data_IF_451586012490
#
_entry.id   IF_451586012490
#
_cell.length_a   1.000
_cell.length_b   1.000
_cell.length_c   1.000
_cell.angle_alpha   90.00
_cell.angle_beta   90.00
_cell.angle_gamma   90.00
#
_symmetry.space_group_name_H-M   'P 1'
#
loop_
_entity.id
_entity.type
_entity.pdbx_description
1 polymer ?
#
# COMPACT_ATOMS: atom_id res chain seq x y z
N UNK A 1 15.54 -0.15 18.81
CA UNK A 1 14.30 -0.04 18.46
C UNK A 1 13.47 -1.02 17.89
N UNK A 2 12.29 -1.34 18.10
CA UNK A 2 11.65 -2.73 17.47
C UNK A 2 10.42 -1.81 16.71
N UNK A 3 10.17 -1.81 15.17
CA UNK A 3 9.18 -1.52 14.52
C UNK A 3 8.10 -2.24 14.26
N UNK A 4 7.19 -2.27 14.50
CA UNK A 4 6.24 -3.12 13.28
C UNK A 4 5.18 -2.09 12.37
N UNK A 5 5.37 -2.03 11.15
CA UNK A 5 4.88 -2.18 9.99
C UNK A 5 4.11 -2.55 9.23
N UNK A 6 2.37 -2.10 9.29
CA UNK A 6 1.20 -2.97 8.81
C UNK A 6 0.50 -2.39 7.84
N UNK A 7 0.20 -3.20 6.66
CA UNK A 7 -0.65 -2.61 5.77
C UNK A 7 -1.33 -4.73 5.35
N UNK A 8 -2.56 -4.33 5.57
CA UNK A 8 -3.77 -5.37 5.06
C UNK A 8 -4.25 -5.43 3.66
N UNK A 9 -4.38 -4.37 3.03
CA UNK A 9 -4.96 -4.32 2.14
C UNK A 9 -3.87 -6.31 1.45
N UNK A 10 -4.83 -5.85 -0.14
CA UNK A 10 -4.32 -6.98 -1.02
C UNK A 10 -3.44 -7.26 -2.16
N UNK A 11 -4.15 -5.84 -2.57
CA UNK A 11 -3.68 -5.17 -3.92
C UNK A 11 -3.12 -3.69 -3.97
N UNK A 12 -2.99 -2.99 -4.80
CA UNK A 12 -2.43 -1.93 -5.39
C UNK A 12 -1.52 -1.43 -4.35
N UNK A 13 -1.28 -0.17 -4.74
CA UNK A 13 0.14 0.27 -3.75
C UNK A 13 0.55 0.42 -2.43
N UNK A 14 -0.84 -0.20 -1.62
CA UNK A 14 -0.44 -0.20 -0.52
C UNK A 14 0.72 -0.67 0.09
N UNK A 15 0.45 -2.44 -0.28
CA UNK A 15 1.65 -3.55 0.13
C UNK A 15 2.87 -3.26 -0.24
N UNK A 16 2.89 -2.12 -1.21
CA UNK A 16 3.95 -2.16 -1.57
C UNK A 16 4.92 -0.92 -0.80
N UNK A 17 4.04 0.30 -0.60
CA UNK A 17 4.66 1.07 0.48
C UNK A 17 4.71 1.06 1.53
N UNK A 18 4.32 -0.26 2.16
CA UNK A 18 4.79 -1.23 3.38
C UNK A 18 5.74 -1.30 3.51
N UNK A 19 6.04 -2.16 2.54
CA UNK A 19 7.16 -3.16 2.38
C UNK A 19 8.29 -1.93 2.19
N UNK A 20 8.60 -1.22 1.09
CA UNK A 20 9.41 -0.03 1.21
C UNK A 20 9.55 0.48 1.90
N UNK A 21 9.00 0.82 3.04
CA UNK A 21 9.01 1.84 4.42
C UNK A 21 9.80 0.78 5.35
N UNK A 22 9.14 -0.58 5.15
CA UNK A 22 9.76 -1.64 6.13
C UNK A 22 11.49 -1.48 5.85
N UNK A 23 11.47 -1.46 4.50
CA UNK A 23 12.88 -1.55 3.87
C UNK A 23 13.78 -0.20 4.14
N UNK A 24 13.26 0.78 4.14
CA UNK A 24 13.65 1.87 4.35
C UNK A 24 14.30 2.21 6.13
N UNK A 25 13.46 1.64 7.00
CA UNK A 25 13.41 1.38 8.47
C UNK A 25 14.75 0.29 8.93
N UNK A 26 14.39 -1.00 8.19
CA UNK A 26 15.91 -1.85 8.23
C UNK A 26 17.14 -1.41 8.14
N UNK A 27 17.13 -0.46 7.25
CA UNK A 27 18.62 0.64 6.50
C UNK A 27 19.05 0.96 8.15
N UNK A 28 18.34 1.82 8.90
CA UNK A 28 18.40 2.55 9.86
C UNK A 28 19.29 1.71 11.04
N UNK A 29 20.64 1.82 11.72
CA UNK A 29 21.43 1.67 12.21
C UNK A 29 20.61 1.54 14.12
N UNK A 30 20.39 0.72 14.57
CA UNK A 30 19.75 -0.21 15.53
C UNK A 30 17.98 -0.15 15.41
N UNK A 31 17.24 -0.53 14.20
CA UNK A 31 16.28 -0.20 14.04
C UNK A 31 15.83 -1.85 13.72
N UNK A 32 15.08 -2.50 14.34
CA UNK A 32 14.62 -4.01 14.43
C UNK A 32 13.05 -3.90 13.45
N UNK A 33 12.78 -4.47 12.36
CA UNK A 33 11.55 -4.17 12.07
C UNK A 33 10.51 -5.63 11.52
N UNK A 34 9.39 -5.33 12.19
CA UNK A 34 8.51 -6.84 11.46
C UNK A 34 7.45 -6.19 10.21
N UNK A 35 7.61 -6.72 9.35
CA UNK A 35 6.24 -6.37 8.54
C UNK A 35 4.79 -7.77 8.39
N UNK A 36 3.87 -6.70 8.56
CA UNK A 36 2.49 -7.32 8.72
C UNK A 36 2.13 -7.03 7.72
N UNK A 37 1.79 -7.67 6.38
CA UNK A 37 1.18 -7.65 5.67
C UNK A 37 0.05 -9.00 5.72
N UNK A 38 -1.34 -8.61 4.75
CA UNK A 38 -2.10 -9.63 4.61
C UNK A 38 -1.68 -10.98 3.71
N UNK A 39 -1.49 -12.03 3.87
CA UNK A 39 -1.65 -13.63 3.63
C UNK A 39 -1.52 -13.51 2.11
N UNK A 40 -3.10 -12.93 1.89
CA UNK A 40 -3.67 -12.64 0.43
C UNK A 40 -2.78 -11.51 -0.49
N UNK A 41 -1.78 -10.90 -0.02
CA UNK A 41 -1.59 -9.49 -0.64
C UNK A 41 -0.58 -10.27 -2.32
N UNK A 42 -0.73 -9.67 -2.93
CA UNK A 42 -0.56 -9.95 -3.94
C UNK A 42 1.28 -9.63 -4.18
N UNK A 43 2.10 -9.06 -3.58
CA UNK A 43 3.06 -8.28 -3.39
C UNK A 43 3.82 -9.41 -2.53
N UNK A 44 3.33 -10.76 -1.52
CA UNK A 44 3.57 -11.27 -1.19
C UNK A 44 3.64 -13.16 -2.33
N UNK A 45 3.06 -12.79 -3.47
CA UNK A 45 3.50 -13.84 -4.23
C UNK A 45 3.83 -13.21 -5.75
N UNK A 46 4.85 -12.45 -5.93
CA UNK A 46 5.81 -11.70 -6.53
C UNK A 46 6.80 -12.98 -7.10
N UNK A 47 7.46 -12.57 -7.68
CA UNK A 47 8.75 -13.20 -8.03
C UNK A 47 10.18 -12.46 -6.96
N UNK A 48 9.97 -11.82 -6.18
CA UNK A 48 10.49 -11.31 -5.20
C UNK A 48 9.83 -10.81 -3.89
N UNK A 49 8.99 -11.37 -3.01
CA UNK A 49 8.67 -11.03 -1.67
C UNK A 49 9.14 -10.72 -1.02
N UNK A 50 8.86 -9.93 -0.24
CA UNK A 50 9.29 -8.96 1.06
C UNK A 50 9.48 -10.20 1.85
N UNK A 51 10.17 -10.01 3.13
CA UNK A 51 10.15 -10.70 4.66
C UNK A 51 9.01 -10.11 4.90
N UNK A 52 8.06 -10.79 5.68
CA UNK A 52 6.87 -10.74 6.49
C UNK A 52 6.73 -11.67 7.57
N UNK A 53 6.68 -11.12 8.62
CA UNK A 53 7.12 -11.82 10.00
C UNK A 53 5.90 -11.58 10.83
N UNK A 54 4.77 -11.38 10.24
CA UNK A 54 3.81 -11.02 10.31
C UNK A 54 2.37 -11.70 9.28
N UNK A 55 2.55 -12.38 8.85
CA UNK A 55 1.64 -12.85 7.94
C UNK A 55 0.42 -12.77 8.72
N UNK A 56 -1.24 -11.85 7.87
CA UNK A 56 -2.34 -12.15 8.49
C UNK A 56 -3.30 -12.64 7.50
N UNK A 57 -3.82 -13.87 7.69
CA UNK A 57 -4.85 -13.79 6.96
C UNK A 57 -6.70 -12.81 7.34
N UNK A 58 -6.73 -12.11 6.16
CA UNK A 58 -7.85 -10.80 5.88
C UNK A 58 -9.18 -11.83 5.69
N UNK A 59 -8.90 -11.60 4.60
CA UNK A 59 -11.01 -11.95 3.88
C UNK A 59 -10.56 -12.05 2.23
N UNK A 60 -11.32 -12.94 1.33
CA UNK A 60 -11.29 -12.94 0.50
C UNK A 60 -12.18 -12.74 -0.75
N UNK A 61 -13.45 -12.12 -0.12
CA UNK A 61 -14.50 -11.62 -0.80
C UNK A 61 -15.28 -11.25 0.40
N UNK A 62 -16.64 -10.47 -0.30
CA UNK A 62 -18.25 -10.52 1.12
C UNK A 62 -18.07 -11.21 1.82
N UNK A 63 -18.33 -12.25 1.43
CA UNK A 63 -18.56 -13.70 2.24
C UNK A 63 -17.62 -13.77 3.36
N UNK A 64 -16.18 -13.75 2.89
CA UNK A 64 -15.25 -14.07 3.86
C UNK A 64 -14.73 -12.70 4.78
N UNK A 65 -15.26 -11.67 4.54
CA UNK A 65 -15.37 -10.88 5.20
C UNK A 65 -16.21 -11.05 6.54
N UNK A 66 -17.22 -11.29 6.00
CA UNK A 66 -18.81 -11.69 6.98
C UNK A 66 -18.19 -12.63 8.20
N UNK A 67 -17.33 -13.73 7.60
CA UNK A 67 -16.89 -14.72 8.22
C UNK A 67 -15.60 -14.68 9.22
N UNK A 68 -14.78 -13.47 9.01
CA UNK A 68 -13.69 -12.81 9.57
C UNK A 68 -14.20 -12.17 10.93
N UNK A 69 -15.47 -11.31 10.29
CA UNK A 69 -16.57 -10.50 11.32
C UNK A 69 -16.53 -11.62 12.38
N UNK A 70 -17.61 -12.61 12.28
CA UNK A 70 -17.48 -13.50 13.18
C UNK A 70 -16.37 -14.15 14.14
N UNK A 71 -15.16 -14.23 13.61
CA UNK A 71 -13.77 -14.74 14.36
C UNK A 71 -13.20 -13.28 14.83
N UNK A 72 -13.59 -12.12 15.18
CA UNK A 72 -12.59 -11.27 15.31
C UNK A 72 -12.64 -11.17 17.18
N UNK A 73 -13.37 -12.18 18.05
CA UNK A 73 -12.93 -11.63 19.41
C UNK A 73 -10.93 -13.28 19.04
N UNK A 74 -11.15 -14.31 18.37
CA UNK A 74 -10.31 -14.85 18.19
C UNK A 74 -9.08 -14.71 17.49
N UNK A 75 -9.56 -13.67 16.05
CA UNK A 75 -8.13 -13.32 15.49
C UNK A 75 -7.47 -12.27 16.62
N UNK A 76 -8.31 -11.43 17.06
CA UNK A 76 -7.53 -10.69 18.06
C UNK A 76 -6.75 -10.92 19.29
N UNK A 77 -7.21 -12.46 20.05
CA UNK A 77 -6.13 -12.80 20.79
C UNK A 77 -5.25 -13.07 20.18
N UNK A 78 -5.49 -14.09 18.88
CA UNK A 78 -4.01 -14.74 18.39
C UNK A 78 -3.29 -13.06 17.92
N UNK A 79 -3.75 -12.36 17.75
CA UNK A 79 -2.72 -11.08 16.71
C UNK A 79 -1.84 -10.53 18.28
N UNK A 80 -2.91 -9.97 19.75
CA UNK A 80 -2.29 -9.85 20.50
C UNK A 80 -1.03 -10.83 21.19
N UNK A 81 -1.82 -12.05 21.25
CA UNK A 81 -0.49 -12.81 21.49
C UNK A 81 1.24 -12.99 20.78
N UNK A 82 1.11 -12.59 18.91
CA UNK A 82 1.83 -12.79 18.08
C UNK A 82 2.89 -11.70 17.66
N UNK A 83 1.89 -10.16 18.06
CA UNK A 83 2.73 -8.91 18.67
C UNK A 83 3.51 -8.48 19.59
N UNK A 84 2.89 -9.66 20.91
CA UNK A 84 4.11 -9.36 21.93
C UNK A 84 5.05 -9.71 22.02
N UNK A 85 4.84 -11.21 21.25
CA UNK A 85 6.43 -11.82 20.49
C UNK A 85 7.64 -10.91 20.24
N UNK A 86 6.78 -9.99 19.17
CA UNK A 86 7.76 -9.06 18.30
C UNK A 86 8.04 -7.69 19.20
N UNK A 87 7.79 -7.89 20.43
CA UNK A 87 8.05 -6.49 21.32
C UNK A 87 7.89 -5.33 20.80
N UNK A 88 7.29 -4.73 19.56
CA UNK A 88 7.25 -3.49 19.05
C UNK A 88 7.26 -1.66 20.29
N UNK A 89 8.26 -1.00 19.84
CA UNK A 89 8.05 0.11 20.45
C UNK A 89 7.18 1.12 19.97
N UNK A 90 7.00 0.85 18.73
CA UNK A 90 5.80 1.68 17.55
C UNK A 90 5.45 0.78 16.44
N UNK A 91 4.43 1.35 16.50
CA UNK A 91 3.66 0.52 15.03
C UNK A 91 2.92 1.48 13.93
N UNK A 92 3.63 0.94 12.90
CA UNK A 92 3.33 2.35 11.77
C UNK A 92 1.83 1.44 10.72
N UNK A 93 0.97 1.97 10.98
CA UNK A 93 -0.08 1.57 9.58
C UNK A 93 0.70 2.63 8.52
N UNK A 94 0.89 1.88 7.56
CA UNK A 94 1.31 2.18 6.18
C UNK A 94 0.40 3.10 5.33
N UNK A 95 -0.90 2.26 5.53
CA UNK A 95 -2.27 2.87 4.56
C UNK A 95 -3.11 2.16 5.27
N UNK A 96 -4.37 2.35 5.56
CA UNK A 96 -5.74 2.11 6.21
C UNK A 96 -6.15 1.46 4.98
N UNK A 97 -6.55 0.21 6.10
CA UNK A 97 -7.46 -0.60 5.62
C UNK A 97 -8.46 -1.21 6.56
N UNK A 98 -9.57 -2.44 5.93
CA UNK A 98 -11.10 -2.71 6.46
C UNK A 98 -10.39 -3.12 7.90
N UNK A 99 -9.40 -3.88 8.06
CA UNK A 99 -9.47 -4.33 9.04
C UNK A 99 -8.68 -4.30 10.27
N UNK A 100 -8.03 -3.20 9.95
CA UNK A 100 -6.68 -2.24 11.07
C UNK A 100 -7.49 -1.79 12.60
N UNK A 101 -8.72 -1.70 12.23
CA UNK A 101 -9.20 -1.38 13.69
C UNK A 101 -8.74 -2.91 14.47
N UNK A 102 -8.65 -4.30 14.37
CA UNK A 102 -7.90 -5.06 14.88
C UNK A 102 -6.65 -5.00 15.41
N UNK A 103 -5.97 -4.60 14.59
CA UNK A 103 -4.60 -4.17 14.71
C UNK A 103 -4.60 -2.88 16.03
N UNK A 104 -5.05 -2.08 16.02
CA UNK A 104 -5.19 -1.02 16.84
C UNK A 104 -5.79 -1.31 17.70
N UNK A 105 -6.89 -2.60 17.96
CA UNK A 105 -7.32 -3.08 19.38
C UNK A 105 -6.00 -3.58 19.87
N UNK A 106 -5.44 -4.67 19.28
CA UNK A 106 -4.34 -5.68 19.70
C UNK A 106 -2.90 -4.19 20.26
N UNK A 107 -2.91 -3.72 19.16
CA UNK A 107 -1.91 -2.14 20.27
C UNK A 107 -2.17 -1.86 21.43
N UNK A 108 -3.62 -1.41 21.33
CA UNK A 108 -3.93 -0.71 22.31
C UNK A 108 -3.95 -1.19 24.09
N UNK A 109 -4.44 -2.88 24.03
CA UNK A 109 -3.95 -3.82 24.71
C UNK A 109 -2.93 -4.01 25.08
N UNK A 110 -1.52 -3.98 24.22
CA UNK A 110 -0.20 -4.24 24.36
C UNK A 110 0.49 -2.72 24.89
N UNK A 111 -0.06 -1.69 25.01
CA UNK A 111 0.12 -0.35 25.21
C UNK A 111 1.02 0.35 24.34
N UNK A 112 0.97 -0.42 23.26
CA UNK A 112 1.89 -0.06 22.12
C UNK A 112 1.42 1.23 21.08
N UNK A 113 2.26 2.10 20.62
CA UNK A 113 1.68 3.51 20.32
C UNK A 113 2.28 3.32 19.03
N UNK A 114 1.09 3.85 17.86
CA UNK A 114 0.71 3.81 16.52
C UNK A 114 0.97 5.27 15.33
N UNK A 115 1.49 4.71 14.28
CA UNK A 115 1.00 6.08 13.93
C UNK A 115 0.26 5.55 12.46
N UNK A 116 -0.14 6.24 11.97
CA UNK A 116 -1.14 6.41 10.53
C UNK A 116 -0.20 7.37 9.26
N UNK A 117 -0.04 6.41 8.11
CA UNK A 117 0.59 7.09 7.23
C UNK A 117 -1.50 7.70 6.35
N UNK A 118 -1.69 8.50 6.63
CA UNK A 118 -2.79 8.91 5.60
C UNK A 118 -2.37 9.43 3.83
N UNK A 119 -2.75 8.32 3.31
CA UNK A 119 -3.13 8.58 1.85
C UNK A 119 -3.76 9.94 0.91
N UNK A 120 -5.30 9.72 1.70
CA UNK A 120 -6.52 10.56 1.93
C UNK A 120 -7.24 10.93 2.91
N UNK A 121 -7.45 11.65 3.02
CA UNK A 121 -8.25 12.24 3.99
C UNK A 121 -9.91 12.39 3.96
N UNK A 122 -10.35 12.22 2.18
CA UNK A 122 -11.59 12.41 1.78
C UNK A 122 -11.76 11.40 1.16
N UNK A 123 -12.92 10.58 0.79
CA UNK A 123 -13.24 9.60 -0.41
C UNK A 123 -13.57 10.22 -1.69
N UNK A 124 -12.78 9.50 -2.21
CA UNK A 124 -13.20 10.27 -3.70
C UNK A 124 -14.19 9.11 -5.00
N UNK A 125 -15.35 10.16 -5.21
CA UNK A 125 -16.42 9.77 -5.97
C UNK A 125 -15.76 7.99 -6.47
N UNK A 126 -16.26 6.92 -6.22
CA UNK A 126 -16.52 5.42 -6.85
C UNK A 126 -15.62 4.71 -5.58
N UNK A 127 -15.40 5.37 -4.69
CA UNK A 127 -14.35 4.50 -3.92
C UNK A 127 -14.98 4.12 -2.67
N UNK A 128 -14.94 2.58 -2.37
CA UNK A 128 -15.23 1.94 -1.28
C UNK A 128 -16.61 2.28 -0.50
N UNK A 129 -17.41 1.78 0.44
CA UNK A 129 -18.17 1.66 0.99
C UNK A 129 -17.96 2.99 2.01
N UNK A 130 -19.32 3.52 2.59
CA UNK A 130 -19.24 4.53 3.61
C UNK A 130 -18.97 4.25 4.99
N UNK A 131 -18.75 2.75 5.35
CA UNK A 131 -18.31 2.03 6.46
C UNK A 131 -16.92 1.88 7.17
N UNK A 132 -16.33 1.51 5.39
CA UNK A 132 -14.69 1.83 5.54
C UNK A 132 -14.23 3.05 5.96
N UNK A 133 -14.78 4.47 5.00
CA UNK A 133 -14.74 5.74 5.84
C UNK A 133 -14.49 5.85 7.31
N UNK A 134 -16.14 5.61 7.68
CA UNK A 134 -16.08 5.88 9.36
C UNK A 134 -14.98 4.76 10.08
N UNK A 135 -14.88 3.49 9.76
CA UNK A 135 -13.70 2.76 10.47
C UNK A 135 -12.25 3.73 10.16
N UNK A 136 -11.56 4.07 9.31
CA UNK A 136 -11.10 4.93 9.10
C UNK A 136 -10.36 5.92 9.71
N UNK A 137 -11.37 6.67 9.75
CA UNK A 137 -11.50 7.92 10.72
C UNK A 137 -11.13 7.87 12.26
N UNK A 138 -12.09 6.46 12.44
CA UNK A 138 -12.00 6.12 13.56
C UNK A 138 -10.41 5.78 14.00
N UNK A 139 -9.94 5.10 12.90
CA UNK A 139 -8.15 4.64 13.40
C UNK A 139 -7.53 5.68 13.44
N UNK A 140 -7.41 7.02 12.55
CA UNK A 140 -6.68 8.39 12.23
C UNK A 140 -6.84 9.08 13.87
N UNK A 141 -7.80 8.84 14.87
CA UNK A 141 -8.15 9.77 15.48
C UNK A 141 -7.73 8.80 16.82
N UNK A 142 -7.44 8.09 16.35
CA UNK A 142 -6.67 6.85 17.54
C UNK A 142 -5.06 6.52 17.78
N UNK A 143 -4.38 7.23 16.72
CA UNK A 143 -3.27 7.49 16.40
C UNK A 143 -2.45 8.17 16.99
N UNK A 144 -0.92 8.21 17.78
CA UNK A 144 -0.28 8.74 18.48
C UNK A 144 0.16 10.39 17.75
N UNK A 145 0.22 9.79 16.13
CA UNK A 145 0.43 10.82 15.32
C UNK A 145 -0.12 10.37 13.62
N UNK A 146 -0.31 11.10 12.75
CA UNK A 146 -0.62 11.40 11.43
C UNK A 146 0.34 11.74 10.34
N UNK A 147 0.63 10.84 9.32
CA UNK A 147 1.82 11.51 8.80
C UNK A 147 0.76 12.02 7.26
N UNK A 148 0.88 12.95 6.86
CA UNK A 148 0.55 13.22 5.51
C UNK A 148 1.67 13.41 4.49
N UNK A 149 0.84 12.91 3.22
CA UNK A 149 1.98 12.92 2.16
C UNK A 149 2.04 14.08 1.27
N UNK A 150 1.18 15.03 1.48
CA UNK A 150 0.84 16.06 1.10
C UNK A 150 0.76 17.77 1.88
N UNK A 151 0.83 19.12 1.97
CA UNK A 151 -0.24 19.60 2.72
C UNK A 151 -1.66 20.07 2.65
N UNK A 152 -1.95 19.41 1.28
CA UNK A 152 -3.47 19.39 1.42
C UNK A 152 -4.23 18.72 2.17
N UNK A 153 -3.83 16.90 2.24
CA UNK A 153 -3.61 15.90 2.67
C UNK A 153 -3.71 16.32 4.68
N UNK A 154 -2.62 16.92 5.08
CA UNK A 154 -2.32 17.53 6.01
C UNK A 154 -4.14 18.48 6.81
N UNK A 155 -3.78 19.64 5.58
CA UNK A 155 -4.92 20.58 5.98
C UNK A 155 -6.09 19.55 5.65
N UNK A 156 -6.55 19.08 5.35
CA UNK A 156 -7.81 18.37 5.27
C UNK A 156 -8.38 17.67 6.38
N UNK A 157 -7.10 16.81 6.80
CA UNK A 157 -7.13 15.83 7.88
C UNK A 157 -7.47 16.90 9.36
N UNK A 158 -6.99 18.15 9.19
CA UNK A 158 -7.39 19.19 10.63
C UNK A 158 -8.33 19.99 10.52
N UNK A 159 -9.14 20.28 9.04
CA UNK A 159 -10.32 21.08 8.74
C UNK A 159 -11.70 19.60 9.31
N UNK A 160 -10.87 18.34 9.37
CA UNK A 160 -12.03 17.07 9.76
C UNK A 160 -11.86 16.75 11.27
N UNK A 161 -11.03 17.63 11.90
CA UNK A 161 -10.61 17.19 13.46
C UNK A 161 -10.24 15.94 13.45
N UNK A 162 -9.47 15.37 12.57
CA UNK A 162 -8.74 13.92 12.32
C UNK A 162 -7.99 13.71 13.39
N UNK A 163 -6.91 14.90 13.44
CA UNK A 163 -5.40 14.78 14.61
C UNK A 163 -5.88 15.23 15.02
N UNK A 164 -5.47 14.07 16.43
CA UNK A 164 -5.39 14.10 18.02
C UNK A 164 -4.04 14.32 18.58
N UNK A 165 -3.26 13.84 18.15
CA UNK A 165 -2.15 14.08 18.23
C UNK A 165 -0.98 14.98 17.43
N UNK A 166 -0.23 14.45 17.01
CA UNK A 166 0.94 15.03 16.18
C UNK A 166 0.44 14.97 14.94
N UNK A 167 0.72 16.32 14.01
CA UNK A 167 0.91 15.52 12.69
C UNK A 167 2.18 16.63 11.72
N UNK A 168 2.59 15.31 10.87
CA UNK A 168 3.73 15.06 10.62
C UNK A 168 3.19 15.45 8.69
N UNK A 169 3.77 15.89 8.14
CA UNK A 169 3.96 16.33 6.21
C UNK A 169 5.21 16.09 6.04
N UNK A 170 5.16 14.87 5.06
CA UNK A 170 6.22 14.33 4.24
C UNK A 170 5.98 13.82 2.85
N UNK A 171 6.50 14.46 1.76
CA UNK A 171 6.60 13.92 0.94
C UNK A 171 6.48 12.62 -0.02
N UNK A 172 5.59 12.22 -0.56
CA UNK A 172 5.20 10.90 -1.38
C UNK A 172 7.10 10.20 -1.94
N UNK A 173 6.91 9.13 -1.13
CA UNK A 173 8.70 8.85 -1.29
C UNK A 173 8.52 7.70 -2.89
N UNK A 174 9.44 7.82 -3.76
CA UNK A 174 9.59 7.14 -5.22
C UNK A 174 8.81 5.73 -4.91
N UNK A 175 7.48 5.16 -5.59
CA UNK A 175 7.66 4.00 -5.72
C UNK A 175 8.36 3.41 -6.63
N UNK A 176 9.48 2.56 -6.57
CA UNK A 176 10.25 1.55 -7.96
C UNK A 176 9.66 0.33 -8.01
N UNK A 177 9.03 -0.15 -9.26
CA UNK A 177 8.78 -1.06 -9.60
C UNK A 177 10.14 -2.21 -11.00
N UNK A 178 10.85 -1.65 -10.96
CA UNK A 178 12.13 -1.88 -11.74
C UNK A 178 12.66 -0.73 -12.97
N UNK A 179 14.09 -1.07 -13.49
CA UNK A 179 14.41 -0.28 -13.94
C UNK A 179 14.16 -0.33 -15.16
N UNK A 180 14.20 1.28 -15.90
CA UNK A 180 13.62 1.06 -17.17
C UNK A 180 15.10 1.00 -17.79
N UNK A 181 14.34 0.45 -19.23
CA UNK A 181 15.53 -0.05 -20.66
C UNK A 181 15.59 1.04 -21.07
N UNK A 182 15.33 2.04 -21.34
CA UNK A 182 14.65 2.98 -22.82
C UNK A 182 14.52 4.76 -21.66
N UNK A 183 15.31 5.28 -22.56
CA UNK A 183 14.82 6.99 -22.16
C UNK A 183 13.76 7.61 -23.19
N UNK A 184 12.98 8.59 -21.71
CA UNK A 184 11.38 8.86 -22.43
C UNK A 184 11.83 9.65 -24.26
N UNK A 185 11.05 9.62 -24.92
CA UNK A 185 11.45 10.50 -26.37
C UNK A 185 12.53 9.27 -27.53
N UNK A 186 13.19 8.39 -26.89
CA UNK A 186 13.90 7.56 -27.32
C UNK A 186 14.17 6.90 -28.47
N UNK A 187 13.07 6.52 -28.59
CA UNK A 187 12.29 5.68 -29.65
C UNK A 187 12.51 5.55 -31.24
N UNK A 188 13.04 4.34 -31.42
CA UNK A 188 13.31 4.14 -33.08
C UNK A 188 12.49 5.03 -34.02
N UNK A 189 11.02 4.28 -33.43
CA UNK A 189 10.21 4.36 -34.25
C UNK A 189 9.14 5.98 -34.33
N UNK A 190 9.69 6.88 -33.34
CA UNK A 190 9.63 7.99 -33.29
C UNK A 190 8.37 8.19 -32.60
N UNK A 191 7.41 7.46 -32.47
CA UNK A 191 6.08 7.45 -31.81
C UNK A 191 6.48 8.10 -30.33
N UNK A 192 5.74 8.92 -29.73
CA UNK A 192 5.15 9.30 -28.56
C UNK A 192 4.18 8.22 -27.97
N UNK A 193 4.48 7.86 -26.99
CA UNK A 193 3.78 6.99 -26.25
C UNK A 193 3.49 6.82 -24.73
N UNK A 194 1.77 7.83 -24.76
CA UNK A 194 1.56 7.96 -23.61
C UNK A 194 0.63 6.73 -22.75
N UNK A 195 0.83 7.12 -21.40
CA UNK A 195 0.09 6.18 -20.84
C UNK A 195 -0.76 7.01 -19.66
N UNK A 196 -2.05 6.39 -19.16
CA UNK A 196 -2.99 6.85 -18.24
C UNK A 196 -3.24 5.31 -17.29
N UNK A 197 -2.69 5.08 -16.72
CA UNK A 197 -2.78 4.06 -15.49
C UNK A 197 -3.61 4.16 -14.16
N UNK A 198 -3.75 3.26 -13.59
CA UNK A 198 -4.75 3.23 -12.26
C UNK A 198 -6.09 2.45 -11.96
N UNK A 199 -6.79 3.45 -10.95
CA UNK A 199 -8.44 3.12 -10.97
C UNK A 199 -9.03 3.52 -12.37
N UNK A 200 -9.98 3.25 -13.19
CA UNK A 200 -10.65 3.84 -13.93
C UNK A 200 -12.10 4.67 -13.55
N UNK A 201 -11.94 5.70 -12.53
CA UNK A 201 -13.25 6.12 -11.41
C UNK A 201 -13.26 7.56 -12.26
N UNK A 202 -14.32 8.37 -11.84
CA UNK A 202 -14.54 9.60 -11.76
C UNK A 202 -13.60 10.48 -11.49
N UNK A 203 -13.18 10.36 -10.60
CA UNK A 203 -12.02 11.68 -9.95
C UNK A 203 -10.76 11.60 -11.01
N UNK A 204 -10.08 10.37 -11.38
CA UNK A 204 -9.17 10.26 -12.61
C UNK A 204 -9.49 10.92 -13.70
N UNK A 205 -10.82 11.41 -13.85
CA UNK A 205 -10.49 12.93 -15.34
C UNK A 205 -10.52 12.17 -16.38
N UNK A 206 -11.01 10.46 -16.83
CA UNK A 206 -11.39 9.91 -18.18
C UNK A 206 -11.91 10.84 -18.98
N UNK A 207 -13.04 11.77 -18.77
CA UNK A 207 -13.57 12.44 -19.45
C UNK A 207 -12.65 13.72 -20.38
N UNK A 208 -12.07 14.54 -19.26
CA UNK A 208 -11.05 15.38 -19.45
C UNK A 208 -9.74 14.40 -20.14
N UNK A 209 -9.68 13.72 -20.50
CA UNK A 209 -8.50 12.50 -20.78
C UNK A 209 -9.10 12.37 -22.41
N UNK A 210 -10.59 12.02 -22.29
CA UNK A 210 -11.36 12.27 -23.97
C UNK A 210 -11.15 13.50 -24.75
N UNK A 211 -11.67 14.35 -23.99
CA UNK A 211 -12.18 15.35 -24.66
C UNK A 211 -10.77 16.51 -25.05
N UNK A 212 -9.74 16.02 -24.16
CA UNK A 212 -7.88 16.42 -24.78
C UNK A 212 -7.52 15.64 -25.62
N UNK A 213 -8.06 14.36 -25.86
CA UNK A 213 -7.23 13.28 -26.89
C UNK A 213 -8.16 14.27 -28.32
N UNK A 214 -9.71 13.97 -28.32
CA UNK A 214 -10.63 14.38 -29.58
C UNK A 214 -9.90 16.21 -30.08
N UNK A 215 -9.79 16.83 -29.18
CA UNK A 215 -8.92 17.79 -29.59
C UNK A 215 -7.62 18.45 -30.01
N UNK A 216 -6.81 17.00 -29.61
CA UNK A 216 -5.19 17.02 -29.89
C UNK A 216 -5.50 15.86 -31.75
N UNK A 217 -6.84 15.50 -31.53
CA UNK A 217 -6.98 15.08 -32.67
C UNK A 217 -6.02 13.70 -33.67
N UNK A 218 -6.46 12.81 -34.61
CA UNK A 218 -5.27 11.49 -34.85
C UNK A 218 -4.10 11.83 -35.10
N UNK A 219 -2.85 11.71 -34.57
CA UNK A 219 -1.48 11.40 -35.07
C UNK A 219 -0.94 10.52 -35.31
N UNK A 220 0.11 9.88 -36.53
CA UNK A 220 0.78 8.71 -36.70
C UNK A 220 2.21 8.26 -35.94
N UNK A 221 2.32 9.86 -35.01
CA UNK A 221 3.16 9.87 -34.30
C UNK A 221 3.03 9.53 -32.85
N UNK A 222 1.43 9.23 -32.59
CA UNK A 222 1.22 9.04 -31.14
C UNK A 222 0.38 7.31 -30.88
N UNK A 223 0.73 7.30 -29.80
CA UNK A 223 0.01 6.19 -29.07
C UNK A 223 -0.35 6.36 -28.34
N UNK A 224 -1.14 5.78 -27.27
CA UNK A 224 -2.12 5.97 -26.03
C UNK A 224 -2.71 4.95 -26.00
N UNK A 225 -2.46 4.12 -24.47
CA UNK A 225 -2.82 3.28 -23.42
C UNK A 225 -3.94 3.87 -21.99
N UNK A 226 -4.58 3.44 -22.11
CA UNK A 226 -5.65 3.63 -20.99
C UNK A 226 -5.88 2.41 -20.31
N UNK A 227 -4.87 2.13 -18.82
CA UNK A 227 -5.42 0.65 -18.30
C UNK A 227 -5.16 0.94 -17.19
N UNK A 228 -5.82 -0.11 -16.56
CA UNK A 228 -6.45 -0.22 -15.25
C UNK A 228 -7.99 -0.83 -15.56
N UNK A 229 -8.35 -0.50 -13.91
CA UNK A 229 -9.89 -1.47 -13.23
C UNK A 229 -11.08 -0.34 -13.02
N UNK A 230 -12.01 -0.32 -13.82
CA UNK A 230 -12.59 0.23 -13.30
C UNK A 230 -14.26 -0.13 -13.50
N UNK A 231 -15.99 0.83 -13.28
CA UNK A 231 -17.07 0.57 -13.81
C UNK A 231 -16.94 0.67 -15.54
N UNK A 232 -17.61 0.13 -16.29
CA UNK A 232 -17.70 0.77 -17.78
C UNK A 232 -18.46 2.21 -17.76
N UNK A 233 -18.09 2.97 -18.82
CA UNK A 233 -18.42 4.54 -18.37
C UNK A 233 -18.84 5.27 -20.04
N UNK A 234 -18.88 6.06 -20.21
CA UNK A 234 -19.16 6.79 -21.15
C UNK A 234 -17.97 7.35 -21.52
N UNK A 235 -16.93 8.31 -20.52
CA UNK A 235 -15.44 8.56 -20.84
C UNK A 235 -14.53 6.99 -21.66
N UNK A 236 -14.69 6.02 -21.02
CA UNK A 236 -14.44 4.34 -21.79
C UNK A 236 -14.40 4.15 -23.01
N UNK A 237 -16.03 4.72 -23.11
CA UNK A 237 -16.25 4.50 -24.58
C UNK A 237 -15.74 5.74 -25.41
N UNK A 238 -16.04 6.24 -25.03
CA UNK A 238 -15.54 7.87 -25.90
C UNK A 238 -13.91 7.34 -26.09
N UNK A 239 -12.83 7.28 -25.34
CA UNK A 239 -11.72 6.45 -25.27
C UNK A 239 -11.48 5.43 -26.63
N UNK A 240 -11.86 4.19 -26.12
CA UNK A 240 -11.93 3.47 -26.90
C UNK A 240 -12.89 3.29 -28.66
N UNK A 241 -13.31 4.70 -28.92
CA UNK A 241 -13.25 5.31 -30.30
C UNK A 241 -12.42 5.97 -30.97
N UNK A 242 -11.40 6.21 -30.11
CA UNK A 242 -10.27 6.95 -30.84
C UNK A 242 -9.50 6.01 -31.63
N UNK A 243 -9.13 5.75 -32.42
CA UNK A 243 -7.90 5.07 -32.88
C UNK A 243 -6.81 4.33 -32.64
N UNK A 244 -6.25 5.92 -32.00
CA UNK A 244 -4.85 5.78 -31.75
C UNK A 244 -4.70 5.82 -29.96
N UNK A 245 -5.67 5.39 -29.57
CA UNK A 245 -6.44 4.87 -27.76
C UNK A 245 -6.72 3.76 -28.11
N UNK A 246 -5.46 2.62 -26.90
CA UNK A 246 -6.12 1.39 -26.61
C UNK A 246 -6.36 1.33 -25.07
N UNK A 247 -7.92 1.02 -24.72
CA UNK A 247 -8.31 1.05 -23.33
C UNK A 247 -8.36 -0.68 -23.22
N UNK A 248 -7.77 -1.06 -22.45
CA UNK A 248 -7.62 -2.12 -21.48
C UNK A 248 -7.95 -2.00 -19.45
N UNK A 249 -9.42 -2.22 -20.09
CA UNK A 249 -10.42 -2.45 -18.53
C UNK A 249 -10.30 -3.75 -17.86
N UNK A 250 -8.76 -3.64 -16.80
CA UNK A 250 -8.48 -4.94 -16.22
C UNK A 250 -7.76 -4.59 -14.95
N UNK A 251 -7.95 -4.91 -13.93
CA UNK A 251 -6.51 -5.53 -13.25
C UNK A 251 -5.28 -5.52 -13.87
N UNK A 252 -4.01 -4.36 -13.06
CA UNK A 252 -2.93 -4.58 -13.37
C UNK A 252 -2.38 -4.97 -12.24
N UNK A 253 -1.77 -6.80 -12.52
CA UNK A 253 -0.97 -7.13 -11.59
C UNK A 253 0.22 -6.43 -11.05
N UNK A 254 1.25 -6.73 -9.78
CA UNK A 254 2.31 -5.95 -9.44
C UNK A 254 3.32 -6.07 -10.72
N UNK A 255 3.50 -7.07 -10.86
CA UNK A 255 5.03 -7.86 -11.71
C UNK A 255 4.91 -7.18 -13.44
N UNK A 256 3.13 -6.54 -13.97
CA UNK A 256 3.18 -6.23 -15.17
C UNK A 256 3.50 -4.52 -14.76
N UNK A 257 3.35 -4.07 -14.01
CA UNK A 257 3.62 -2.60 -13.62
C UNK A 257 5.15 -2.01 -14.23
N UNK A 258 6.20 -2.66 -13.81
CA UNK A 258 7.04 -2.56 -14.59
C UNK A 258 6.85 -2.18 -16.11
N UNK A 259 6.85 -3.08 -16.52
CA UNK A 259 7.00 -3.56 -18.27
C UNK A 259 5.79 -1.98 -18.79
N UNK A 260 4.58 -1.92 -18.17
CA UNK A 260 3.61 -0.79 -18.32
C UNK A 260 4.52 0.62 -18.74
N UNK A 261 5.15 1.10 -17.59
CA UNK A 261 5.99 2.41 -17.30
C UNK A 261 7.34 2.54 -18.25
N UNK A 262 7.70 1.23 -18.76
CA UNK A 262 9.12 1.44 -19.82
C UNK A 262 8.52 1.20 -20.65
N UNK A 263 7.04 0.92 -21.33
CA UNK A 263 6.51 1.11 -22.38
C UNK A 263 6.01 2.76 -22.72
N UNK A 264 6.02 3.42 -21.69
CA UNK A 264 5.15 4.77 -21.93
C UNK A 264 7.21 5.77 -22.11
N UNK A 265 6.57 6.76 -22.48
CA UNK A 265 7.38 7.98 -22.94
C UNK A 265 6.67 8.99 -21.19
N UNK A 266 5.60 8.91 -21.34
CA UNK A 266 5.10 9.82 -20.41
C UNK A 266 3.42 9.13 -19.85
N UNK A 267 3.33 9.84 -18.39
CA UNK A 267 2.09 9.28 -18.05
C UNK A 267 1.31 10.62 -17.98
N UNK A 268 -0.16 9.98 -18.20
CA UNK A 268 -0.97 11.34 -18.44
C UNK A 268 -2.01 11.15 -17.29
N UNK A 269 -2.02 12.17 -16.32
CA UNK A 269 -2.85 12.05 -14.83
C UNK A 269 -4.10 12.95 -15.12
N UNK A 270 -4.54 13.03 -15.25
CA UNK A 270 -6.08 13.92 -16.00
C UNK A 270 -7.33 14.12 -15.09
N UNK A 271 -6.32 13.76 -13.38
CA UNK A 271 -7.58 14.30 -12.20
C UNK A 271 -8.20 15.24 -12.22
N UNK A 272 -9.30 15.16 -11.81
CA UNK A 272 -10.64 16.43 -11.28
C UNK A 272 -10.22 16.28 -10.03
N UNK A 273 -9.69 15.51 -9.18
CA UNK A 273 -9.09 15.65 -7.61
C UNK A 273 -8.13 14.51 -7.72
N UNK A 274 -7.77 15.23 -6.52
CA UNK A 274 -5.86 14.26 -5.72
C UNK A 274 -5.61 14.69 -4.79
N UNK A 275 -5.56 13.75 -3.54
CA UNK A 275 -4.48 13.63 -2.66
C UNK A 275 -3.48 13.76 -2.42
N UNK A 276 -3.02 12.57 -3.64
CA UNK A 276 -1.90 12.23 -3.65
C UNK A 276 -1.84 11.12 -4.66
N UNK A 277 -1.04 11.03 -5.50
CA UNK A 277 -0.73 9.81 -6.66
C UNK A 277 0.59 8.64 -6.50
N UNK A 278 0.09 7.84 -6.28
CA UNK A 278 1.18 6.73 -5.76
C UNK A 278 1.76 6.39 -7.65
N UNK A 279 0.79 6.50 -8.93
CA UNK A 279 1.13 6.89 -10.33
C UNK A 279 1.94 7.54 -10.52
N UNK A 280 2.20 8.78 -9.78
CA UNK A 280 2.74 9.84 -10.31
C UNK A 280 4.10 9.66 -9.83
N UNK A 281 4.56 9.12 -8.05
CA UNK A 281 5.83 8.67 -7.72
C UNK A 281 6.24 7.21 -8.58
N UNK A 282 5.84 6.35 -8.92
CA UNK A 282 5.84 5.67 -10.14
C UNK A 282 6.62 6.01 -11.31
N UNK A 283 5.97 7.28 -11.69
CA UNK A 283 6.48 7.44 -12.88
C UNK A 283 7.68 8.24 -12.47
N UNK A 284 7.76 8.99 -11.87
CA UNK A 284 9.22 9.45 -11.35
C UNK A 284 9.90 8.88 -11.40
N UNK A 285 9.96 7.92 -10.42
CA UNK A 285 11.09 7.02 -10.18
C UNK A 285 11.65 6.06 -11.57
N UNK A 286 10.66 6.16 -12.81
CA UNK A 286 10.92 4.85 -13.91
C UNK A 286 11.32 6.29 -14.56
N UNK A 287 11.97 7.70 -14.38
CA UNK A 287 12.57 8.52 -15.40
C UNK A 287 11.00 8.78 -16.15
N UNK A 288 10.23 8.54 -16.12
CA UNK A 288 8.80 8.83 -17.66
C UNK A 288 8.52 10.35 -17.05
N UNK A 289 8.34 10.90 -18.16
CA UNK A 289 7.65 12.30 -18.05
C UNK A 289 6.04 12.27 -17.42
N UNK A 290 5.83 13.53 -16.65
CA UNK A 290 4.38 13.23 -16.42
C UNK A 290 3.50 14.12 -16.92
N UNK A 291 2.44 14.23 -17.32
CA UNK A 291 2.02 15.23 -17.67
C UNK A 291 0.55 15.48 -16.82
N UNK A 292 0.25 16.37 -15.90
CA UNK A 292 -1.01 16.46 -14.76
C UNK A 292 -1.61 17.62 -14.80
N UNK A 293 -2.70 17.26 -14.25
CA UNK A 293 -3.67 18.18 -13.74
C UNK A 293 -3.48 19.05 -12.94
N UNK A 294 -3.49 20.08 -12.35
CA UNK A 294 -3.09 20.93 -11.14
C UNK A 294 -4.30 20.95 -10.18
N UNK A 295 -4.02 19.70 -9.40
CA UNK A 295 -5.56 19.87 -8.89
C UNK A 295 -4.86 19.55 -7.18
N UNK A 296 -5.32 19.56 -5.81
CA UNK A 296 -5.13 18.89 -4.79
C UNK A 296 -3.74 18.69 -4.54
N UNK A 297 -3.44 18.04 -4.23
CA UNK A 297 -1.90 17.09 -3.24
C UNK A 297 -0.98 16.90 -4.88
N UNK A 298 -1.63 16.81 -5.85
CA UNK A 298 -1.15 16.30 -7.37
C UNK A 298 -0.12 17.56 -7.32
N UNK A 299 -0.38 18.44 -7.68
CA UNK A 299 0.13 19.89 -7.45
C UNK A 299 1.12 20.05 -7.10
N UNK A 300 1.23 19.89 -5.15
CA UNK A 300 2.33 19.97 -4.78
C UNK A 300 3.37 18.84 -4.69
N UNK A 301 2.87 17.38 -4.88
CA UNK A 301 3.57 16.57 -5.05
C UNK A 301 4.66 16.89 -6.44
N UNK A 302 3.92 17.30 -7.76
CA UNK A 302 4.63 17.53 -9.12
C UNK A 302 5.23 18.64 -9.35
N UNK A 303 4.74 19.58 -8.42
CA UNK A 303 5.18 21.00 -8.58
C UNK A 303 6.74 21.51 -8.94
N UNK A 304 7.91 20.20 -8.27
CA UNK A 304 9.13 20.61 -8.08
C UNK A 304 9.36 19.44 -8.82
N UNK A 305 8.93 18.54 -9.67
CA UNK A 305 9.52 17.66 -10.19
C UNK A 305 10.31 18.06 -11.63
N UNK A 306 11.84 18.18 -12.46
CA UNK A 306 11.59 18.62 -13.46
C UNK A 306 11.11 17.53 -14.64
N UNK A 307 10.80 16.07 -14.55
CA UNK A 307 9.99 15.63 -15.23
C UNK A 307 8.52 15.88 -15.48
N UNK A 308 7.77 16.43 -14.57
CA UNK A 308 6.51 17.11 -14.80
C UNK A 308 6.35 18.35 -15.39
N UNK A 309 5.09 18.46 -15.89
CA UNK A 309 4.32 19.48 -16.84
C UNK A 309 2.69 19.34 -16.34
N UNK A 310 2.27 20.50 -15.35
CA UNK A 310 0.86 20.93 -14.76
C UNK A 310 0.39 21.29 -15.71
N UNK A 311 -1.05 21.03 -15.71
CA UNK A 311 -1.88 21.72 -16.53
C UNK A 311 -3.39 22.40 -15.70
N UNK A 312 -3.76 23.50 -16.08
CA UNK A 312 -5.02 23.63 -15.71
C UNK A 312 -5.97 22.11 -16.34
N UNK A 313 -6.94 22.08 -14.62
CA UNK A 313 -8.07 20.61 -15.09
C UNK A 313 -9.27 20.77 -16.28
N UNK A 314 -8.45 21.14 -17.33
CA UNK A 314 -9.62 21.54 -18.50
C UNK A 314 -9.08 20.84 -20.11
N UNK A 315 -10.04 20.38 -20.30
CA UNK A 315 -9.85 19.41 -21.86
C UNK A 315 -8.54 20.48 -22.63
N UNK A 316 -8.74 21.60 -22.70
CA UNK A 316 -7.75 21.97 -23.95
C UNK A 316 -6.66 22.74 -23.01
N UNK A 317 -6.58 22.83 -21.74
CA UNK A 317 -4.96 23.07 -21.13
C UNK A 317 -4.08 21.75 -21.07
N UNK A 318 -5.06 20.48 -20.84
CA UNK A 318 -4.43 19.25 -21.28
C UNK A 318 -4.26 18.60 -22.73
N UNK A 319 -5.07 19.30 -23.84
CA UNK A 319 -4.37 18.94 -25.08
C UNK A 319 -3.39 20.18 -25.33
N UNK A 320 -2.85 21.60 -25.00
CA UNK A 320 -2.20 22.37 -25.10
C UNK A 320 -0.82 21.65 -24.67
N UNK A 321 -0.77 21.36 -23.16
CA UNK A 321 0.47 20.41 -22.74
C UNK A 321 0.57 19.35 -23.55
N UNK A 322 -0.88 18.02 -24.43
CA UNK A 322 -0.18 17.25 -24.45
C UNK A 322 0.50 17.56 -26.03
N UNK A 323 0.11 18.26 -26.58
CA UNK A 323 0.61 19.19 -27.71
C UNK A 323 2.22 19.60 -27.87
N UNK A 324 2.55 20.22 -27.35
CA UNK A 324 3.92 20.56 -26.51
C UNK A 324 4.68 19.36 -26.31
N UNK A 325 3.98 19.02 -25.90
CA UNK A 325 4.73 17.39 -25.45
C UNK A 325 5.31 16.30 -26.76
N UNK A 326 4.41 16.86 -27.51
CA UNK A 326 4.47 16.45 -29.32
C UNK A 326 5.27 17.06 -30.16
N UNK A 327 5.72 18.29 -30.10
CA UNK A 327 6.06 19.49 -30.61
C UNK A 327 7.58 19.32 -30.11
N UNK A 328 8.37 18.76 -28.79
CA UNK A 328 9.38 18.25 -28.85
C UNK A 328 9.74 19.37 -27.64
N UNK A 329 8.95 20.21 -26.56
CA UNK A 329 8.78 20.93 -25.73
C UNK A 329 8.30 19.61 -24.65
N UNK A 330 9.98 19.13 -24.22
CA UNK A 330 9.62 18.38 -23.58
C UNK A 330 9.75 18.77 -21.86
N UNK A 331 9.41 18.06 -20.86
CA UNK A 331 9.87 18.15 -19.60
C UNK A 331 11.41 18.11 -19.34
N UNK A 332 11.80 18.47 -18.12
CA UNK A 332 13.24 17.70 -18.07
C UNK A 332 13.89 16.07 -18.32
N UNK A 333 14.81 16.36 -18.12
CA UNK A 333 15.73 15.37 -18.28
C UNK A 333 15.68 14.72 -16.53
N UNK A 334 15.62 13.22 -16.46
CA UNK A 334 15.82 12.72 -15.09
C UNK A 334 16.98 13.44 -14.51
N UNK A 335 17.46 13.43 -13.38
CA UNK A 335 18.57 13.54 -12.73
C UNK A 335 18.89 12.26 -12.24
N UNK A 336 20.05 11.68 -12.72
CA UNK A 336 20.32 10.48 -12.56
C UNK A 336 19.53 9.29 -11.57
N UNK A 337 18.75 8.56 -11.94
CA UNK A 337 17.79 7.35 -10.75
C UNK A 337 17.78 7.79 -9.23
N UNK A 338 17.80 8.27 -8.89
CA UNK A 338 17.66 8.83 -7.33
C UNK A 338 17.57 7.16 -6.73
N UNK A 339 18.40 6.86 -6.32
CA UNK A 339 18.41 5.21 -5.32
C UNK A 339 17.44 5.39 -5.00
N UNK A 340 16.31 4.50 -5.37
CA UNK A 340 14.81 4.40 -4.24
C UNK A 340 15.06 4.14 -2.80
N UNK A 341 16.20 3.09 -2.35
CA UNK A 341 16.57 2.75 -1.39
C UNK A 341 16.73 3.70 -0.18
N UNK A 342 17.75 5.25 -0.83
CA UNK A 342 18.10 5.58 -0.10
C UNK A 342 16.95 6.77 -0.03
N UNK A 343 16.11 6.80 -0.82
CA UNK A 343 14.95 7.73 -0.84
C UNK A 343 13.63 7.64 0.72
N UNK A 344 13.57 6.48 0.68
CA UNK A 344 13.05 5.30 1.76
C UNK A 344 13.71 5.45 3.16
N UNK A 345 15.06 5.35 3.20
CA UNK A 345 15.90 5.38 4.09
C UNK A 345 15.70 6.75 4.91
N UNK A 346 15.86 7.83 3.93
CA UNK A 346 15.68 9.47 4.34
C UNK A 346 14.40 9.64 4.89
N UNK A 347 13.43 9.27 4.21
CA UNK A 347 12.29 9.24 4.44
C UNK A 347 11.59 8.56 6.41
N UNK A 348 12.48 7.03 6.21
CA UNK A 348 12.22 6.53 7.33
C UNK A 348 13.17 7.35 8.68
N UNK A 349 14.23 7.94 7.74
CA UNK A 349 14.99 8.41 9.03
C UNK A 349 14.25 9.43 9.66
N UNK A 350 13.75 11.01 8.41
CA UNK A 350 12.81 11.72 9.30
C UNK A 350 11.42 11.71 10.06
N UNK A 351 11.42 10.64 9.22
CA UNK A 351 9.89 10.26 9.89
C UNK A 351 10.11 10.15 11.53
N UNK A 352 10.84 8.98 11.78
CA UNK A 352 11.22 8.52 13.18
C UNK A 352 12.59 9.86 14.00
N UNK A 353 12.83 10.59 13.24
CA UNK A 353 13.12 11.49 14.30
C UNK A 353 12.19 12.94 14.20
N UNK A 354 10.98 12.63 13.75
CA UNK A 354 10.00 13.79 13.86
C UNK A 354 8.57 12.89 14.89
N UNK A 355 9.08 11.69 14.98
CA UNK A 355 8.24 11.09 16.05
C UNK A 355 9.05 11.22 17.62
N UNK A 356 10.02 11.20 17.29
CA UNK A 356 11.22 11.38 18.39
C UNK A 356 11.03 12.86 19.35
N UNK A 357 10.03 12.76 20.08
CA UNK A 357 10.58 14.05 20.57
C UNK A 357 12.04 13.37 22.04
N UNK A 358 12.63 14.50 21.68
CA UNK A 358 14.44 14.39 22.53
C UNK A 358 14.62 13.88 23.78
N UNK A 359 13.17 13.65 24.51
CA UNK A 359 13.56 13.33 25.87
C UNK A 359 12.36 11.91 26.60
N UNK A 360 11.80 11.77 25.94
CA UNK A 360 10.63 10.79 26.27
C UNK A 360 10.47 9.00 25.79
N UNK A 361 11.33 8.37 24.37
CA UNK A 361 11.27 7.49 24.61
C UNK A 361 12.03 6.33 25.31
N UNK A 362 13.22 6.97 26.24
CA UNK A 362 13.84 5.59 27.16
C UNK A 362 12.98 5.47 28.36
N UNK A 363 11.87 5.96 28.95
CA UNK A 363 11.22 5.23 30.38
C UNK A 363 10.25 4.63 30.05
N UNK A 364 9.47 5.06 28.96
CA UNK A 364 8.10 4.33 28.63
C UNK A 364 8.38 2.79 27.65
N UNK A 365 9.50 2.65 27.22
CA UNK A 365 9.68 1.40 26.53
C UNK A 365 10.43 0.29 27.89
N UNK A 366 10.69 0.97 29.06
CA UNK A 366 11.29 0.11 30.08
C UNK A 366 9.64 -0.38 31.27
N UNK A 367 8.79 0.74 31.18
CA UNK A 367 7.43 0.68 31.53
C UNK A 367 6.49 -0.27 30.65
N UNK A 368 6.42 -0.48 29.10
CA UNK A 368 5.91 -1.27 28.17
C UNK A 368 6.43 -2.62 28.54
N UNK A 369 7.64 -2.77 28.55
CA UNK A 369 8.44 -3.86 28.17
C UNK A 369 7.88 -4.82 29.71
N UNK A 370 7.94 -4.23 30.50
CA UNK A 370 7.02 -4.52 32.49
C UNK A 370 5.79 -5.45 31.98
N UNK A 371 5.54 -4.79 31.84
CA UNK A 371 3.52 -5.11 31.52
C UNK A 371 3.47 -6.11 30.33
N UNK A 372 3.83 -5.89 29.16
CA UNK A 372 3.84 -7.02 27.99
C UNK A 372 4.57 -8.62 28.59
N UNK A 373 5.92 -8.42 29.66
CA UNK A 373 5.73 -9.48 30.61
C UNK A 373 4.54 -10.32 31.97
N UNK A 374 4.34 -9.12 32.12
CA UNK A 374 3.66 -9.50 33.09
C UNK A 374 2.23 -10.35 32.15
N UNK A 375 1.64 -9.58 31.25
CA UNK A 375 0.72 -10.06 30.81
C UNK A 375 0.82 -11.91 29.60
N UNK A 376 1.95 -11.75 29.51
CA UNK A 376 2.68 -13.19 29.27
C UNK A 376 2.73 -14.26 30.03
N UNK A 377 3.27 -13.47 31.36
CA UNK A 377 3.45 -14.70 32.13
C UNK A 377 1.66 -14.71 33.31
N UNK A 378 0.84 -13.62 33.40
CA UNK A 378 -0.57 -13.92 33.74
C UNK A 378 -1.44 -15.28 32.69
N UNK A 379 -1.29 -15.39 31.51
CA UNK A 379 -1.54 -16.00 30.42
C UNK A 379 -0.70 -17.48 30.59
N UNK A 380 0.28 -17.29 30.98
CA UNK A 380 1.13 -18.85 31.43
C UNK A 380 0.36 -19.29 32.53
N UNK A 381 0.27 -18.67 33.50
CA UNK A 381 -0.51 -19.03 35.33
C UNK A 381 -1.77 -19.17 34.90
N UNK A 382 -2.79 -18.98 34.35
CA UNK A 382 -3.99 -19.28 33.48
C UNK A 382 -3.70 -20.66 33.08
N UNK A 383 -2.93 -20.78 31.92
CA UNK A 383 -2.72 -21.88 31.09
C UNK A 383 -2.49 -22.96 32.75
N UNK A 384 -1.87 -23.29 33.57
CA UNK A 384 -1.34 -24.07 34.13
C UNK A 384 -2.56 -23.74 35.43
N UNK A 385 -3.01 -23.25 35.33
CA UNK A 385 -4.38 -23.37 36.58
C UNK A 385 -5.29 -24.30 36.12
N UNK A 386 -5.94 -24.88 34.64
CA UNK A 386 -6.77 -25.38 34.03
C UNK A 386 -6.61 -27.03 33.47
N UNK A 387 -5.01 -26.89 34.37
CA UNK A 387 -4.65 -28.79 34.69
C UNK A 387 -5.57 -29.10 35.57
N UNK A 388 -6.63 -29.44 35.96
CA UNK A 388 -6.37 -30.92 36.85
C UNK A 388 -5.53 -31.79 37.22
N UNK A 389 -5.06 -32.21 38.33
CA UNK A 389 -4.59 -33.34 38.20
C UNK A 389 -5.43 -34.48 37.92
N UNK A 390 -5.44 -35.05 36.61
CA UNK A 390 -6.00 -36.55 36.85
C UNK A 390 -5.53 -37.06 37.86
N UNK A 391 -6.30 -37.79 38.23
CA UNK A 391 -6.27 -38.31 39.76
C UNK A 391 -5.84 -39.73 39.20
N UNK A 392 -4.79 -40.41 40.05
CA UNK A 392 -3.82 -41.91 39.46
C UNK A 392 -5.12 -42.74 40.51
N UNK A 393 -5.82 -43.05 39.98
CA UNK A 393 -6.96 -44.37 40.39
C UNK A 393 -7.21 -45.09 39.17
N UNK A 394 -7.11 -45.66 38.11
CA UNK A 394 -7.61 -46.44 37.35
C UNK A 394 -6.57 -47.24 36.62
N UNK A 395 -5.41 -47.45 36.74
CA UNK A 395 -4.69 -48.66 36.11
C UNK A 395 -4.71 -49.72 36.66
N UNK A 396 -5.34 -50.96 36.77
CA UNK A 396 -5.70 -51.84 37.18
C UNK A 396 -6.49 -52.70 36.75
N UNK A 397 -6.60 -53.41 35.51
CA UNK A 397 -7.02 -54.24 34.96
C UNK A 397 -7.42 -54.31 33.29
N UNK A 398 -6.58 -54.53 32.49
CA UNK A 398 -6.86 -55.02 31.03
C UNK A 398 -5.34 -55.42 30.85
N UNK A 399 -4.90 -56.82 31.05
CA UNK A 399 -3.62 -57.38 30.74
C UNK A 399 -4.39 -58.60 30.55
N UNK A 400 -3.78 -59.16 28.95
CA UNK A 400 -4.31 -60.52 28.17
C UNK A 400 -5.29 -60.41 27.26
N UNK A 401 -4.63 -60.15 26.16
CA UNK A 401 -5.07 -60.68 25.21
C UNK A 401 -4.28 -60.84 23.59
N UNK A 402 -3.53 -61.65 23.44
CA UNK A 402 -3.22 -62.30 22.07
C UNK A 402 -3.19 -61.23 20.83
N UNK A 403 -2.07 -60.96 20.03
CA UNK A 403 -1.51 -61.01 18.89
C UNK A 403 -2.39 -62.40 17.98
N UNK A 404 -2.79 -61.59 16.82
CA UNK A 404 -2.32 -62.61 15.42
C UNK A 404 -2.54 -60.54 14.39
N UNK A 405 -1.09 -60.42 13.81
CA UNK A 405 -0.70 -60.15 12.30
C UNK A 405 -1.99 -61.05 11.35
N UNK A 406 -2.19 -59.73 10.01
CA UNK A 406 -1.80 -61.14 8.77
C UNK A 406 -1.16 -59.59 8.04
N UNK A 407 -0.07 -60.64 7.47
CA UNK A 407 0.92 -60.38 6.60
C UNK A 407 0.48 -59.36 4.89
N UNK A 408 0.95 -58.85 4.42
CA UNK A 408 1.16 -58.65 2.94
C UNK A 408 -0.16 -57.95 1.87
N UNK A 409 0.26 -57.40 1.28
CA UNK A 409 0.07 -57.24 -0.04
C UNK A 409 0.81 -55.72 -0.42
N UNK A 410 2.19 -55.50 -1.42
CA UNK A 410 2.13 -54.54 -2.36
C UNK A 410 1.58 -54.87 -3.88
N UNK A 411 1.12 -54.20 -4.81
CA UNK A 411 1.48 -53.84 -6.13
C UNK A 411 2.30 -52.63 -6.48
N UNK A 412 3.03 -52.91 -7.55
CA UNK A 412 4.22 -52.07 -8.10
C UNK A 412 3.35 -50.95 -8.85
N UNK A 413 4.15 -50.03 -9.80
CA UNK A 413 3.71 -49.05 -10.90
C UNK A 413 3.34 -49.46 -11.96
N UNK A 414 2.59 -48.59 -12.59
CA UNK A 414 2.39 -48.90 -14.48
C UNK A 414 3.00 -47.11 -14.87
N UNK A 415 4.09 -47.37 -15.47
CA UNK A 415 4.34 -46.82 -16.82
C UNK A 415 3.40 -46.17 -17.74
N UNK A 416 3.62 -45.09 -18.32
CA UNK A 416 3.22 -44.50 -19.63
C UNK A 416 3.09 -43.19 -19.51
#
# INVERSE_FOLDING_TARGET
MNVLVWQWGRRGAGPRFAAELAGGLRALPGVRVALSLSSAAELLRSDRPPACELPVTTYGGWLGLGWRLAQLPFMLAALVRRVARLRPDLAICAMPAALDFVMAAALARLGVPFVVVAHDADRHPGDGPPLQMALQRRLLRRAQALVALTEHVGRRLREQRLVRGRLIVAAHPPLWFGPSSTAPGSRADGRLRLLSFGRLLPYKGLDLLAEALLLLGPRADLEVRVVGCGPESPPLQALRALAFVRVENRWVPEGEVAGLLDWADALVLSHREASQSGVASAAIAAGRWVVATRVGGLAEQLGREDLARLCDATPEALALALRRLLDGDVPGASPAAADPALAWRSFAEQLLRRLAPETELAPAAAARNRRSAELASRSASRMRSTEKPLAKSQIQQFSTTKMIAPELDRPGPPSL
#
